data_IF_296424696972
#
_entry.id   IF_296424696972
#
_cell.length_a   1.000
_cell.length_b   1.000
_cell.length_c   1.000
_cell.angle_alpha   90.00
_cell.angle_beta   90.00
_cell.angle_gamma   90.00
#
_symmetry.space_group_name_H-M   'P 1'
#
loop_
_entity.id
_entity.type
_entity.pdbx_description
1 polymer ?
#
# COMPACT_ATOMS: atom_id res chain seq x y z
N UNK A 1 -22.30 28.92 -9.78
CA UNK A 1 -20.28 29.22 -9.51
C UNK A 1 -20.67 29.61 -8.14
N UNK A 2 -19.92 28.80 -7.13
CA UNK A 2 -20.18 28.56 -6.10
C UNK A 2 -18.36 28.38 -5.56
N UNK A 3 -17.58 29.26 -5.24
CA UNK A 3 -16.04 28.85 -5.35
C UNK A 3 -16.29 28.04 -3.35
N UNK A 4 -15.91 26.89 -3.38
CA UNK A 4 -15.37 26.64 -1.84
C UNK A 4 -14.19 27.43 -1.57
N UNK A 5 -13.72 28.53 -1.05
CA UNK A 5 -12.57 28.72 -0.62
C UNK A 5 -12.20 27.36 0.86
N UNK A 6 -11.54 26.45 0.44
CA UNK A 6 -11.22 25.96 2.00
C UNK A 6 -9.85 26.83 2.56
N UNK A 7 -9.94 27.54 3.34
CA UNK A 7 -9.00 28.54 4.21
C UNK A 7 -8.16 27.42 4.90
N UNK A 8 -6.66 27.22 4.24
CA UNK A 8 -5.68 26.74 5.03
C UNK A 8 -5.44 27.20 6.67
N UNK A 9 -5.95 26.82 7.74
CA UNK A 9 -5.74 26.43 8.67
C UNK A 9 -4.40 25.57 9.57
N UNK A 10 -2.55 26.29 8.84
CA UNK A 10 -1.57 26.10 9.57
C UNK A 10 -1.63 26.91 10.96
N UNK A 11 -2.39 25.61 12.10
CA UNK A 11 -1.65 25.71 13.16
C UNK A 11 0.09 25.26 13.78
N UNK A 12 0.79 26.03 13.54
CA UNK A 12 2.09 25.42 13.87
C UNK A 12 2.10 25.82 15.59
N UNK A 13 2.48 24.46 16.62
CA UNK A 13 2.59 24.33 17.97
C UNK A 13 3.76 23.92 17.96
N UNK A 14 5.23 24.05 18.25
CA UNK A 14 6.11 23.77 18.34
C UNK A 14 6.07 23.91 20.22
N UNK A 15 6.66 22.87 20.45
CA UNK A 15 7.29 22.70 21.97
C UNK A 15 7.59 21.10 21.96
N UNK A 16 9.27 21.49 22.12
CA UNK A 16 9.87 20.29 22.65
C UNK A 16 10.16 19.56 24.01
N UNK A 17 9.99 18.50 23.95
CA UNK A 17 10.26 17.71 24.86
C UNK A 17 11.18 16.59 24.70
N UNK A 18 12.15 16.07 24.70
CA UNK A 18 12.87 14.57 25.80
C UNK A 18 12.71 13.29 25.02
N UNK A 19 14.04 12.79 24.50
CA UNK A 19 14.51 11.35 24.16
C UNK A 19 13.99 10.88 25.23
N UNK A 20 13.41 9.71 25.14
CA UNK A 20 13.68 8.06 25.85
C UNK A 20 13.30 7.61 24.58
N UNK A 21 14.82 6.90 24.65
CA UNK A 21 15.37 5.83 23.83
C UNK A 21 14.47 4.18 24.28
N UNK A 22 13.70 3.91 23.74
CA UNK A 22 13.14 2.64 23.92
C UNK A 22 13.36 1.70 22.33
N UNK A 23 14.61 0.93 22.56
CA UNK A 23 15.22 -0.03 22.22
C UNK A 23 14.31 -1.23 22.28
N UNK A 24 13.04 -1.46 21.93
CA UNK A 24 12.19 -2.77 21.85
C UNK A 24 11.61 -3.08 20.92
N UNK A 25 11.69 -2.26 19.42
CA UNK A 25 10.25 -2.44 18.61
C UNK A 25 10.81 -3.32 17.29
N UNK A 26 12.08 -3.44 17.16
CA UNK A 26 12.67 -3.98 15.45
C UNK A 26 12.39 -5.50 15.51
N UNK A 27 11.80 -5.98 16.29
CA UNK A 27 11.62 -7.27 16.10
C UNK A 27 10.55 -7.92 15.08
N UNK A 28 9.53 -6.82 15.33
CA UNK A 28 8.17 -7.42 13.94
C UNK A 28 7.82 -6.48 12.73
N UNK A 29 9.29 -5.82 12.30
CA UNK A 29 9.09 -4.59 10.77
C UNK A 29 9.25 -5.60 9.97
N UNK A 30 9.86 -7.22 10.02
CA UNK A 30 10.34 -7.86 8.99
C UNK A 30 9.49 -8.03 8.55
N UNK A 31 7.51 -8.42 8.07
CA UNK A 31 6.57 -8.97 7.81
C UNK A 31 5.84 -7.72 6.70
N UNK A 32 6.00 -6.56 7.55
CA UNK A 32 5.15 -5.09 6.72
C UNK A 32 6.06 -4.66 5.86
N UNK A 33 7.56 -4.34 6.04
CA UNK A 33 8.07 -4.20 4.87
C UNK A 33 8.05 -4.58 3.53
N UNK A 34 7.40 -5.43 2.94
CA UNK A 34 7.60 -6.28 1.50
C UNK A 34 6.25 -5.67 1.37
N UNK A 35 5.26 -5.71 2.08
CA UNK A 35 3.37 -5.07 1.71
C UNK A 35 3.39 -3.57 1.18
N UNK A 36 4.20 -2.66 1.35
CA UNK A 36 4.27 -1.10 1.13
C UNK A 36 5.25 -0.86 0.26
N UNK A 37 5.86 -1.71 -0.43
CA UNK A 37 6.96 -1.23 -1.97
C UNK A 37 6.25 -0.29 -2.48
N UNK A 38 4.92 0.54 -2.84
CA UNK A 38 4.40 1.24 -3.31
C UNK A 38 4.25 2.91 -2.16
N UNK A 39 4.31 2.96 -1.11
CA UNK A 39 4.43 3.36 -0.40
C UNK A 39 6.04 3.81 0.22
N UNK A 40 6.79 3.47 -0.46
CA UNK A 40 8.34 3.65 -0.43
C UNK A 40 8.73 4.90 -0.68
N UNK A 41 9.25 5.44 0.57
CA UNK A 41 9.37 7.09 0.31
C UNK A 41 8.24 7.90 0.81
N UNK A 42 7.17 7.41 0.93
CA UNK A 42 6.07 8.45 1.20
C UNK A 42 6.01 8.46 2.62
N UNK A 43 6.29 9.82 3.00
CA UNK A 43 5.75 10.10 4.84
C UNK A 43 4.11 10.01 4.74
N UNK A 44 3.30 9.38 5.58
CA UNK A 44 2.22 9.15 5.97
C UNK A 44 1.79 9.98 6.89
N UNK A 45 1.22 11.05 6.97
CA UNK A 45 0.29 11.15 8.40
C UNK A 45 -0.33 10.32 9.27
N UNK A 46 -0.63 10.24 10.57
CA UNK A 46 -1.04 9.08 11.28
C UNK A 46 -2.59 8.50 11.12
N UNK A 47 -3.27 9.95 10.53
CA UNK A 47 -4.61 9.30 10.16
C UNK A 47 -4.50 8.51 8.66
N UNK A 48 -3.48 8.61 8.05
CA UNK A 48 -3.22 8.15 6.36
C UNK A 48 -2.76 6.73 6.80
N UNK A 49 -1.86 6.62 8.07
CA UNK A 49 -1.63 5.61 8.50
C UNK A 49 -2.89 4.42 9.24
N UNK A 50 -3.66 4.78 9.80
CA UNK A 50 -5.08 4.58 10.32
C UNK A 50 -5.59 3.86 9.39
N UNK A 51 -6.18 5.00 8.23
CA UNK A 51 -6.74 4.65 7.28
C UNK A 51 -6.19 3.47 6.33
N UNK A 52 -5.06 3.54 5.80
CA UNK A 52 -4.43 2.34 5.45
C UNK A 52 -4.39 0.70 6.14
N UNK A 53 -4.37 0.72 7.44
CA UNK A 53 -4.29 -0.26 8.27
C UNK A 53 -5.94 -0.58 8.13
N UNK A 54 -6.83 0.21 8.36
CA UNK A 54 -8.40 -0.28 7.69
C UNK A 54 -8.25 -1.21 6.30
N UNK A 55 -7.73 -0.68 5.27
CA UNK A 55 -7.84 -1.07 3.64
C UNK A 55 -7.13 -2.41 3.94
N UNK A 56 -5.93 -2.37 4.57
CA UNK A 56 -5.25 -3.38 4.98
C UNK A 56 -6.20 -4.82 5.30
N UNK A 57 -6.25 -4.21 6.60
CA UNK A 57 -7.86 -5.68 7.46
C UNK A 57 -8.92 -5.66 6.48
N UNK A 58 -9.39 -4.57 5.82
CA UNK A 58 -10.27 -5.61 4.75
C UNK A 58 -9.92 -6.18 3.66
N UNK A 59 -8.75 -6.25 2.96
CA UNK A 59 -8.56 -7.12 1.67
C UNK A 59 -7.53 -8.35 2.41
N UNK A 60 -7.55 -8.26 3.65
CA UNK A 60 -6.67 -9.34 4.42
C UNK A 60 -7.30 -10.69 4.06
N UNK A 61 -8.42 -10.89 4.78
CA UNK A 61 -9.63 -11.70 4.17
C UNK A 61 -8.94 -12.68 2.77
N UNK A 62 -9.32 -11.89 1.62
CA UNK A 62 -9.65 -12.45 0.69
C UNK A 62 -8.31 -12.24 -0.05
N UNK A 63 -7.05 -11.83 0.27
CA UNK A 63 -5.67 -12.06 0.02
C UNK A 63 -5.77 -13.68 0.89
N UNK A 64 -5.83 -13.92 2.03
CA UNK A 64 -5.35 -15.17 2.37
C UNK A 64 -6.14 -16.26 2.21
N UNK A 65 -7.48 -15.71 1.81
CA UNK A 65 -8.50 -16.90 0.49
C UNK A 65 -7.73 -17.22 -0.66
N UNK A 66 -7.09 -16.23 -0.86
CA UNK A 66 -6.36 -16.51 -2.36
C UNK A 66 -5.11 -17.29 -2.40
N UNK A 67 -4.57 -16.91 -1.33
CA UNK A 67 -2.74 -17.57 -0.95
C UNK A 67 -3.27 -19.57 -0.91
N UNK A 68 -4.50 -19.40 0.07
CA UNK A 68 -4.86 -21.24 0.15
C UNK A 68 -5.45 -21.94 -0.73
N UNK A 69 -6.10 -20.90 -2.23
CA UNK A 69 -6.29 -21.40 -3.10
C UNK A 69 -5.19 -21.80 -3.97
N UNK A 70 -4.20 -21.03 -3.94
CA UNK A 70 -2.77 -21.01 -4.76
C UNK A 70 -2.17 -22.39 -3.90
N UNK A 71 -2.07 -22.43 -2.74
CA UNK A 71 -1.13 -23.66 -1.94
C UNK A 71 -2.63 -25.03 -2.46
N UNK A 72 -3.74 -25.04 -2.63
CA UNK A 72 -4.15 -26.21 -2.88
C UNK A 72 -4.70 -26.40 -4.21
N UNK A 73 -3.77 -25.60 -5.26
CA UNK A 73 -3.44 -26.34 -6.66
C UNK A 73 -4.63 -25.64 -7.37
N UNK A 74 -5.58 -24.78 -7.24
CA UNK A 74 -6.56 -24.06 -8.06
C UNK A 74 -6.06 -23.66 -9.44
N UNK A 75 -6.68 -22.86 -9.93
CA UNK A 75 -6.63 -22.70 -11.68
C UNK A 75 -5.33 -21.09 -11.75
N UNK A 76 -4.21 -21.52 -11.70
CA UNK A 76 -3.52 -20.61 -11.29
C UNK A 76 -3.81 -19.37 -12.26
N UNK A 77 -3.86 -19.61 -13.72
CA UNK A 77 -4.62 -18.35 -14.14
C UNK A 77 -5.94 -17.72 -14.00
N UNK A 78 -6.86 -18.52 -13.14
CA UNK A 78 -7.78 -17.56 -12.81
C UNK A 78 -7.93 -16.85 -11.70
N UNK A 79 -6.85 -17.08 -10.18
CA UNK A 79 -5.90 -16.46 -9.64
C UNK A 79 -5.07 -15.53 -9.49
N UNK A 80 -4.25 -15.57 -10.63
CA UNK A 80 -3.31 -14.68 -10.98
C UNK A 80 -4.44 -13.00 -10.82
N UNK A 81 -5.64 -13.49 -12.25
CA UNK A 81 -6.60 -12.60 -11.98
C UNK A 81 -7.25 -12.12 -11.11
N UNK A 82 -7.82 -12.75 -10.34
CA UNK A 82 -8.24 -12.43 -8.85
C UNK A 82 -7.47 -11.52 -8.05
N UNK A 83 -6.24 -12.49 -7.75
CA UNK A 83 -5.00 -11.64 -6.88
C UNK A 83 -4.97 -9.75 -8.10
N UNK A 84 -4.64 -10.18 -9.17
CA UNK A 84 -4.93 -8.59 -10.43
C UNK A 84 -5.47 -7.70 -9.89
N UNK A 85 -7.00 -8.45 -9.54
CA UNK A 85 -8.09 -7.42 -9.47
C UNK A 85 -7.83 -6.99 -8.17
N UNK A 86 -7.74 -7.55 -7.04
CA UNK A 86 -7.72 -7.27 -5.65
C UNK A 86 -6.79 -5.98 -5.16
N UNK A 87 -5.74 -6.74 -5.83
CA UNK A 87 -4.76 -5.60 -5.54
C UNK A 87 -4.92 -4.54 -6.19
N UNK A 88 -5.58 -3.74 -7.55
CA UNK A 88 -5.85 -2.65 -8.01
C UNK A 88 -6.74 -2.40 -7.11
N UNK A 89 -8.14 -2.85 -6.96
CA UNK A 89 -8.93 -2.00 -5.86
C UNK A 89 -8.10 -2.14 -4.45
N UNK A 90 -7.43 -2.32 -4.01
CA UNK A 90 -6.72 -2.08 -2.62
C UNK A 90 -5.77 -0.71 -2.98
N UNK A 91 -5.29 -0.51 -4.12
CA UNK A 91 -4.03 0.68 -4.47
C UNK A 91 -5.42 1.74 -4.89
N UNK A 92 -6.39 1.39 -5.31
CA UNK A 92 -6.75 3.01 -5.68
C UNK A 92 -7.70 3.27 -4.13
N UNK A 93 -8.07 2.33 -3.37
CA UNK A 93 -8.54 2.99 -2.00
C UNK A 93 -7.30 3.44 -0.98
N UNK A 94 -6.14 3.20 -1.02
CA UNK A 94 -4.68 3.54 -0.78
C UNK A 94 -4.43 5.15 -1.21
N UNK A 95 -4.63 5.09 -2.77
CA UNK A 95 -4.38 6.04 -3.29
C UNK A 95 -5.29 7.13 -3.00
N UNK A 96 -6.94 6.88 -3.08
CA UNK A 96 -7.50 8.00 -2.47
C UNK A 96 -7.29 8.47 -0.95
N UNK A 97 -6.58 8.07 -0.55
CA UNK A 97 -6.10 8.11 1.27
C UNK A 97 -4.40 9.40 0.88
N UNK A 98 -4.44 9.38 -0.24
CA UNK A 98 -2.92 10.32 -0.17
C UNK A 98 -3.03 11.41 -1.21
N UNK A 99 -2.46 12.60 -0.66
CA UNK A 99 -2.55 13.55 -1.20
C UNK A 99 -1.50 13.66 -2.28
N UNK A 100 -2.23 14.94 -3.49
CA UNK A 100 -1.82 14.63 -5.19
C UNK A 100 -0.57 14.78 -4.88
N UNK A 101 0.70 15.11 -4.20
CA UNK A 101 2.14 14.93 -3.97
C UNK A 101 2.66 13.37 -4.04
N UNK A 102 2.00 12.68 -3.15
CA UNK A 102 1.81 11.38 -2.73
C UNK A 102 1.03 10.48 -3.30
N UNK A 103 0.54 11.00 -4.01
CA UNK A 103 -0.09 10.19 -5.28
C UNK A 103 0.85 10.40 -6.69
N UNK A 104 1.06 10.89 -7.30
CA UNK A 104 2.56 11.20 -8.20
C UNK A 104 3.79 9.61 -7.77
N UNK A 105 4.06 9.86 -6.61
CA UNK A 105 5.53 8.86 -5.97
C UNK A 105 4.39 7.61 -6.39
N UNK A 106 3.21 7.66 -5.52
CA UNK A 106 2.44 5.83 -5.77
C UNK A 106 2.49 5.56 -7.03
N UNK A 107 1.47 6.31 -7.48
CA UNK A 107 1.35 6.10 -9.39
C UNK A 107 2.67 5.78 -9.85
N UNK A 108 4.02 6.13 -9.95
CA UNK A 108 5.46 5.90 -10.29
C UNK A 108 5.38 4.41 -9.64
N UNK A 109 5.76 4.37 -8.67
CA UNK A 109 6.30 2.97 -8.04
C UNK A 109 5.26 1.52 -8.76
N UNK A 110 3.71 2.07 -8.81
CA UNK A 110 2.61 1.04 -9.19
C UNK A 110 3.02 0.65 -10.55
N UNK A 111 3.30 1.97 -11.35
CA UNK A 111 3.56 1.34 -12.40
C UNK A 111 5.31 0.69 -12.83
N UNK A 112 6.48 1.08 -12.31
CA UNK A 112 7.29 0.41 -11.89
C UNK A 112 7.06 -1.52 -11.84
N UNK A 113 6.38 -1.12 -10.43
CA UNK A 113 5.93 -3.14 -9.96
C UNK A 113 5.12 -3.47 -10.96
N UNK A 114 4.58 -2.77 -11.81
CA UNK A 114 3.81 -3.68 -13.04
C UNK A 114 4.68 -3.93 -13.99
N UNK A 115 5.33 -2.96 -14.59
CA UNK A 115 6.30 -3.45 -15.75
C UNK A 115 7.14 -4.71 -14.96
N UNK A 116 7.85 -4.47 -13.84
CA UNK A 116 8.36 -5.61 -13.24
C UNK A 116 8.02 -7.04 -13.50
N UNK A 117 6.58 -6.87 -13.09
CA UNK A 117 5.92 -8.29 -13.18
C UNK A 117 5.19 -8.80 -14.26
N UNK A 118 5.43 -7.59 -15.61
CA UNK A 118 5.34 -8.02 -16.78
C UNK A 118 6.60 -9.14 -17.76
N UNK A 119 7.58 -8.48 -16.75
CA UNK A 119 8.54 -8.68 -17.59
C UNK A 119 9.20 -10.02 -16.77
N UNK A 120 9.05 -10.57 -15.93
CA UNK A 120 8.97 -11.84 -15.21
C UNK A 120 7.97 -12.96 -15.73
N UNK A 121 6.97 -12.25 -16.23
CA UNK A 121 6.35 -13.19 -17.13
C UNK A 121 6.85 -13.70 -18.09
N UNK A 122 6.92 -12.58 -19.22
CA UNK A 122 7.85 -12.64 -20.26
C UNK A 122 9.18 -13.83 -20.16
N UNK A 123 9.90 -13.51 -19.27
CA UNK A 123 10.95 -14.39 -18.77
C UNK A 123 10.96 -16.03 -18.36
N UNK A 124 9.35 -15.79 -17.77
CA UNK A 124 9.27 -17.10 -17.08
C UNK A 124 9.42 -18.10 -18.40
N UNK A 125 10.48 -19.26 -17.88
CA UNK A 125 10.06 -20.65 -19.33
C UNK A 125 8.64 -21.19 -19.49
N UNK A 126 7.87 -20.80 -20.84
CA UNK A 126 6.85 -21.52 -20.63
C UNK A 126 7.31 -23.26 -20.73
N UNK A 127 6.76 -23.82 -19.90
CA UNK A 127 7.08 -25.35 -19.53
C UNK A 127 5.81 -25.97 -19.69
#
# INVERSE_FOLDING_TARGET
MKVIRIVALVAALLVGGAAIASAQGAAQQGGQGRRNMQLDGIELTDAQKSKLDEIQKKYQPEMSALRSEFQNGGDRAELMKKSAALREKSSAEIRAILTPDQQVVFDKHTAEMKARMEQAQRQAPQR
#
